data_IF_265929698319
#
_entry.id   IF_265929698319
#
_cell.length_a   1.000
_cell.length_b   1.000
_cell.length_c   1.000
_cell.angle_alpha   90.00
_cell.angle_beta   90.00
_cell.angle_gamma   90.00
#
_symmetry.space_group_name_H-M   'P 1'
#
loop_
_entity.id
_entity.type
_entity.pdbx_description
1 polymer ?
#
# COMPACT_ATOMS: atom_id res chain seq x y z
N UNK A 1 -66.30 -9.23 3.03
CA UNK A 1 -65.41 -8.18 3.42
C UNK A 1 -64.07 -8.61 4.04
N UNK A 2 -62.69 -8.36 3.70
CA UNK A 2 -61.76 -9.03 4.65
C UNK A 2 -61.03 -7.42 4.54
N UNK A 3 -61.16 -7.26 6.14
CA UNK A 3 -60.16 -5.86 6.07
C UNK A 3 -59.11 -5.96 6.76
N UNK A 4 -57.98 -5.22 5.65
CA UNK A 4 -56.66 -5.85 5.68
C UNK A 4 -56.12 -4.90 7.02
N UNK A 5 -55.91 -5.06 8.08
CA UNK A 5 -55.08 -4.38 8.90
C UNK A 5 -53.50 -4.22 8.92
N UNK A 6 -53.77 -2.88 8.53
CA UNK A 6 -52.55 -2.50 8.09
C UNK A 6 -51.12 -2.60 9.01
N UNK A 7 -50.20 -3.18 9.49
CA UNK A 7 -49.35 -3.47 10.70
C UNK A 7 -49.13 -1.96 11.09
N UNK A 8 -49.51 -1.73 12.25
CA UNK A 8 -48.58 -0.89 13.27
C UNK A 8 -47.59 -0.54 13.93
N UNK A 9 -46.82 -1.72 13.38
CA UNK A 9 -44.70 -1.56 13.14
C UNK A 9 -44.65 0.08 12.13
N UNK A 10 -45.23 0.06 11.12
CA UNK A 10 -44.48 0.83 10.13
C UNK A 10 -45.35 2.19 10.93
N UNK A 11 -46.56 3.08 11.50
CA UNK A 11 -46.82 4.02 11.62
C UNK A 11 -45.90 4.53 12.59
N UNK A 12 -45.61 3.17 14.01
CA UNK A 12 -44.50 3.53 15.11
C UNK A 12 -43.25 3.98 14.58
N UNK A 13 -42.39 3.11 13.39
CA UNK A 13 -41.65 3.61 12.96
C UNK A 13 -41.45 4.93 12.31
N UNK A 14 -42.61 5.28 11.83
CA UNK A 14 -42.69 6.70 10.90
C UNK A 14 -42.95 8.01 12.11
N UNK A 15 -43.51 7.67 12.92
CA UNK A 15 -43.50 8.70 14.01
C UNK A 15 -42.52 8.80 14.96
N UNK A 16 -41.82 7.63 15.34
CA UNK A 16 -40.62 7.52 15.68
C UNK A 16 -39.32 8.61 15.13
N UNK A 17 -38.98 8.19 13.48
CA UNK A 17 -38.61 9.02 12.39
C UNK A 17 -39.39 10.65 12.48
N UNK A 18 -40.44 10.98 12.64
CA UNK A 18 -41.03 12.24 12.85
C UNK A 18 -40.75 13.50 13.57
N UNK A 19 -40.46 12.73 15.22
CA UNK A 19 -39.32 13.75 16.78
C UNK A 19 -38.02 14.25 15.78
N UNK A 20 -38.37 15.88 16.08
CA UNK A 20 -37.71 16.68 15.40
C UNK A 20 -36.31 17.00 16.41
N UNK A 21 -36.40 15.95 17.72
CA UNK A 21 -35.48 16.13 18.27
C UNK A 21 -34.31 14.90 17.79
N UNK A 22 -34.82 13.92 17.93
CA UNK A 22 -34.44 12.19 17.31
C UNK A 22 -33.77 12.15 15.96
N UNK A 23 -34.49 13.21 14.84
CA UNK A 23 -34.16 13.19 13.80
C UNK A 23 -32.84 13.32 13.62
N UNK A 24 -31.82 14.41 14.02
CA UNK A 24 -30.54 14.63 14.10
C UNK A 24 -29.35 13.46 14.68
N UNK A 25 -29.97 12.73 15.30
CA UNK A 25 -29.53 11.48 15.99
C UNK A 25 -29.33 10.96 15.46
N UNK A 26 -30.69 10.51 14.41
CA UNK A 26 -30.68 9.24 13.49
C UNK A 26 -29.63 10.09 12.04
N UNK A 27 -29.87 11.03 11.67
CA UNK A 27 -29.25 11.59 10.19
C UNK A 27 -27.70 11.30 10.96
N UNK A 28 -27.32 11.76 12.03
CA UNK A 28 -25.82 11.40 12.00
C UNK A 28 -25.39 10.13 12.44
N UNK A 29 -26.40 9.11 12.72
CA UNK A 29 -26.10 7.58 12.42
C UNK A 29 -26.19 7.15 11.53
N UNK A 30 -27.04 7.25 10.46
CA UNK A 30 -27.07 7.55 9.23
C UNK A 30 -25.37 7.57 8.27
N UNK A 31 -25.30 8.86 8.60
CA UNK A 31 -24.07 9.58 8.37
C UNK A 31 -23.10 8.34 8.78
N UNK A 32 -22.71 8.26 9.65
CA UNK A 32 -21.73 7.20 10.88
C UNK A 32 -21.58 5.92 9.89
N UNK A 33 -22.79 5.39 10.06
CA UNK A 33 -22.71 4.05 9.23
C UNK A 33 -22.34 3.93 7.61
N UNK A 34 -22.77 5.23 6.99
CA UNK A 34 -22.39 5.15 5.48
C UNK A 34 -21.10 5.14 5.44
N UNK A 35 -20.50 6.12 6.44
CA UNK A 35 -19.22 6.49 6.39
C UNK A 35 -18.46 5.39 6.56
N UNK A 36 -18.58 4.43 7.78
CA UNK A 36 -18.28 3.02 7.96
C UNK A 36 -17.86 2.21 6.82
N UNK A 37 -19.45 2.12 6.09
CA UNK A 37 -19.87 1.43 5.01
C UNK A 37 -18.32 1.43 3.65
N UNK A 38 -18.62 2.90 3.60
CA UNK A 38 -17.72 3.54 2.57
C UNK A 38 -16.07 3.41 2.44
N UNK A 39 -15.57 3.45 4.06
CA UNK A 39 -14.48 3.31 4.64
C UNK A 39 -14.32 1.94 4.29
N UNK A 40 -14.85 0.86 4.76
CA UNK A 40 -14.06 -0.56 4.62
C UNK A 40 -14.75 -1.26 3.57
N UNK A 41 -15.59 -0.62 2.23
CA UNK A 41 -15.44 -0.96 0.70
C UNK A 41 -13.88 -0.65 0.69
N UNK A 42 -13.48 1.34 1.03
CA UNK A 42 -11.95 1.80 0.58
C UNK A 42 -11.47 0.30 0.91
N UNK A 43 -11.15 0.08 2.19
CA UNK A 43 -10.02 -0.46 2.72
C UNK A 43 -9.67 -2.01 1.75
N UNK A 44 -11.12 -2.49 1.65
CA UNK A 44 -10.89 -3.98 1.07
C UNK A 44 -10.33 -4.08 -0.36
N UNK A 45 -11.06 -2.95 -1.04
CA UNK A 45 -11.01 -2.77 -2.99
C UNK A 45 -9.72 -1.69 -3.27
N UNK A 46 -9.35 -0.96 -2.40
CA UNK A 46 -8.00 -0.23 -3.38
C UNK A 46 -7.53 0.44 -1.88
N UNK A 47 -7.36 -0.14 -0.93
CA UNK A 47 -6.42 -0.20 0.66
C UNK A 47 -5.29 0.19 -0.18
N UNK A 48 -4.35 1.20 0.99
CA UNK A 48 -3.57 1.75 0.64
C UNK A 48 -2.25 0.74 -0.52
N UNK A 49 -1.93 1.19 -1.87
CA UNK A 49 -1.13 0.92 -2.45
C UNK A 49 0.00 -0.20 -1.72
N UNK A 50 0.06 -1.67 -1.62
CA UNK A 50 1.66 -1.96 -1.42
C UNK A 50 2.72 -1.27 -1.35
N UNK A 51 3.63 -1.11 -0.42
CA UNK A 51 4.83 -0.51 -1.06
C UNK A 51 5.55 -2.18 -1.30
N UNK A 52 5.75 -1.89 -2.60
CA UNK A 52 6.79 -2.63 -2.90
C UNK A 52 8.24 -2.16 -2.88
N UNK A 53 9.04 -3.04 -2.52
CA UNK A 53 10.67 -2.29 -2.93
C UNK A 53 11.39 -3.74 -2.81
N UNK A 54 12.30 -2.89 -4.10
CA UNK A 54 13.14 -4.26 -4.78
C UNK A 54 14.73 -4.14 -4.07
N UNK A 55 15.28 -5.19 -3.27
CA UNK A 55 16.20 -5.46 -2.39
C UNK A 55 17.40 -6.03 -3.39
N UNK A 56 18.44 -5.27 -3.76
CA UNK A 56 19.66 -5.64 -4.47
C UNK A 56 20.53 -6.84 -3.54
N UNK A 57 20.58 -7.92 -3.59
CA UNK A 57 21.04 -9.35 -3.34
C UNK A 57 22.36 -9.22 -3.48
N UNK A 58 23.35 -8.75 -2.94
CA UNK A 58 25.28 -9.04 -3.30
C UNK A 58 25.69 -10.29 -2.89
N UNK A 59 26.53 -10.99 -3.40
CA UNK A 59 27.43 -11.39 -2.91
C UNK A 59 28.27 -11.37 -1.72
N UNK A 60 28.02 -12.21 -1.00
CA UNK A 60 28.33 -12.10 0.89
C UNK A 60 30.11 -11.50 1.01
N UNK A 61 30.85 -11.15 -0.01
CA UNK A 61 31.68 -11.10 -0.17
C UNK A 61 32.45 -9.53 -0.64
N UNK A 62 31.39 -8.89 -1.21
CA UNK A 62 31.14 -7.76 -1.86
C UNK A 62 31.48 -7.33 -0.82
N UNK A 63 32.52 -6.08 -1.40
CA UNK A 63 33.03 -4.33 -0.63
C UNK A 63 31.80 -3.34 -0.85
N UNK A 64 32.36 -2.53 0.34
CA UNK A 64 31.03 -1.40 0.03
C UNK A 64 31.51 -0.41 -0.95
N UNK A 65 32.40 -0.39 -1.57
CA UNK A 65 32.93 0.37 -2.59
C UNK A 65 32.04 -0.56 -4.09
N UNK A 66 32.20 -1.61 -3.88
CA UNK A 66 31.58 -2.66 -5.81
C UNK A 66 30.28 -2.16 -4.91
N UNK A 67 29.78 -2.23 -4.05
CA UNK A 67 28.25 -2.05 -3.81
C UNK A 67 27.77 -0.63 -4.25
N UNK A 68 28.60 0.41 -4.07
CA UNK A 68 28.89 1.89 -4.35
C UNK A 68 28.39 1.83 -5.76
N UNK A 69 29.50 1.14 -6.35
CA UNK A 69 29.55 1.00 -7.83
C UNK A 69 28.11 0.87 -8.60
N UNK A 70 27.83 -0.17 -7.60
CA UNK A 70 26.64 -1.46 -8.58
C UNK A 70 25.14 0.13 -8.32
N UNK A 71 25.17 1.03 -7.57
CA UNK A 71 24.54 1.51 -7.21
C UNK A 71 24.54 2.76 -7.97
N UNK A 72 25.88 3.14 -8.47
CA UNK A 72 25.89 4.54 -9.80
C UNK A 72 25.92 4.01 -10.83
N UNK A 73 26.07 2.90 -11.19
CA UNK A 73 25.67 2.13 -13.11
C UNK A 73 23.84 1.56 -13.09
N UNK A 74 23.35 1.43 -11.99
CA UNK A 74 22.42 1.64 -12.27
C UNK A 74 21.13 2.24 -11.31
N UNK A 75 20.95 3.71 -11.96
CA UNK A 75 20.23 4.43 -11.23
C UNK A 75 18.88 3.99 -11.27
N UNK A 76 18.17 5.41 -10.91
CA UNK A 76 16.63 5.30 -11.39
C UNK A 76 16.40 5.36 -12.88
N UNK A 77 15.18 3.87 -12.92
CA UNK A 77 14.50 3.80 -14.48
C UNK A 77 13.06 3.86 -13.96
N UNK A 78 12.57 5.14 -14.75
CA UNK A 78 10.99 5.44 -14.97
C UNK A 78 10.58 5.39 -13.18
N UNK A 79 9.83 4.63 -13.25
CA UNK A 79 8.98 4.70 -11.92
C UNK A 79 9.61 3.67 -10.85
N UNK A 80 10.81 2.75 -10.93
CA UNK A 80 11.48 2.19 -10.20
C UNK A 80 12.58 3.29 -9.31
N UNK A 81 12.20 3.66 -8.46
CA UNK A 81 12.92 5.03 -7.77
C UNK A 81 14.14 4.42 -6.35
N UNK A 82 15.58 5.05 -7.22
CA UNK A 82 16.49 3.92 -6.18
C UNK A 82 16.45 4.85 -5.15
N UNK A 83 16.48 4.08 -3.72
CA UNK A 83 15.56 5.16 -2.18
C UNK A 83 17.65 5.00 -1.70
N UNK A 84 17.62 6.60 -1.37
CA UNK A 84 18.55 6.80 -0.49
C UNK A 84 19.68 5.91 0.09
N UNK A 85 21.13 6.09 0.17
CA UNK A 85 21.69 5.18 1.17
C UNK A 85 21.15 5.14 2.66
N UNK A 86 21.07 4.57 3.45
CA UNK A 86 20.44 4.42 4.73
C UNK A 86 21.77 4.97 5.61
N UNK A 87 21.13 6.51 6.33
CA UNK A 87 22.14 7.11 6.83
C UNK A 87 22.28 6.11 8.31
N UNK A 88 21.79 5.30 8.72
CA UNK A 88 21.59 5.00 10.12
C UNK A 88 22.93 3.30 10.37
N UNK A 89 23.53 3.69 10.98
CA UNK A 89 24.48 2.60 11.24
C UNK A 89 23.41 0.69 11.89
N UNK A 90 22.37 0.59 11.08
CA UNK A 90 21.42 -0.35 11.68
C UNK A 90 22.43 -1.14 10.83
N UNK A 91 22.30 -2.82 11.85
CA UNK A 91 22.86 -3.65 10.83
C UNK A 91 21.69 -4.45 9.53
N UNK A 92 20.73 -4.35 9.15
CA UNK A 92 19.86 -4.49 8.16
C UNK A 92 20.26 -3.80 6.64
N UNK A 93 20.50 -2.04 7.36
CA UNK A 93 21.02 -1.57 6.57
C UNK A 93 22.10 -1.59 5.62
N UNK A 94 23.29 -2.15 6.56
CA UNK A 94 24.38 -2.52 6.00
C UNK A 94 24.32 -4.01 5.56
N UNK A 95 23.47 -4.60 5.63
CA UNK A 95 23.36 -6.05 4.76
C UNK A 95 22.29 -5.82 3.58
N UNK A 96 21.58 -4.65 3.56
CA UNK A 96 20.74 -4.76 2.41
C UNK A 96 20.77 -3.32 2.21
N UNK A 97 21.87 -2.43 1.51
CA UNK A 97 22.73 -1.04 1.17
C UNK A 97 22.26 -0.51 -0.24
N UNK A 98 21.20 -1.19 -1.09
CA UNK A 98 20.64 -0.88 -2.55
C UNK A 98 19.14 -1.34 -2.30
N UNK A 99 18.54 -0.12 -2.51
CA UNK A 99 17.08 -0.50 -2.24
C UNK A 99 16.29 0.19 -3.54
N UNK A 100 15.33 -0.03 -4.06
CA UNK A 100 14.42 0.62 -5.05
C UNK A 100 12.87 0.59 -4.74
N UNK A 101 12.28 1.52 -4.66
CA UNK A 101 10.49 1.63 -4.78
C UNK A 101 10.55 1.35 -6.21
N UNK A 102 9.49 0.28 -5.90
CA UNK A 102 9.24 -0.32 -7.86
C UNK A 102 7.38 -0.56 -7.62
N UNK A 103 6.48 0.64 -5.97
CA UNK A 103 5.68 0.43 -6.03
C UNK A 103 4.78 1.18 -6.87
N UNK A 104 5.50 1.98 -8.04
CA UNK A 104 4.80 2.55 -9.12
C UNK A 104 5.23 2.18 -10.31
N UNK A 105 6.17 1.32 -10.44
CA UNK A 105 6.99 0.76 -11.61
C UNK A 105 6.01 0.21 -12.07
N UNK A 106 5.91 0.13 -13.22
CA UNK A 106 5.93 -0.80 -14.85
C UNK A 106 6.71 -1.74 -15.31
N UNK A 107 5.83 -2.99 -15.57
CA UNK A 107 6.06 -4.11 -15.75
C UNK A 107 7.97 -3.66 -16.31
N UNK A 108 7.70 -2.86 -17.59
CA UNK A 108 9.12 -2.46 -18.45
C UNK A 108 9.79 -1.69 -17.73
N UNK A 109 9.55 -0.67 -16.38
CA UNK A 109 10.80 -0.43 -15.82
C UNK A 109 11.61 -1.06 -14.70
N UNK A 110 10.42 -1.83 -14.02
CA UNK A 110 11.04 -2.98 -13.15
C UNK A 110 12.33 -4.03 -14.57
N UNK A 111 11.41 -4.64 -15.30
CA UNK A 111 12.82 -5.27 -16.11
C UNK A 111 13.59 -4.74 -16.52
N UNK A 112 13.90 -3.08 -16.79
CA UNK A 112 15.13 -2.69 -16.95
C UNK A 112 15.93 -2.61 -16.22
N UNK A 113 15.35 -2.42 -14.57
CA UNK A 113 16.32 -2.14 -13.23
C UNK A 113 17.03 -3.36 -13.17
N UNK A 114 16.28 -4.66 -13.21
CA UNK A 114 16.48 -6.08 -13.08
C UNK A 114 17.20 -6.07 -14.07
N UNK A 115 17.46 -6.04 -15.40
CA UNK A 115 18.59 -6.09 -16.10
C UNK A 115 19.75 -5.72 -15.92
N UNK A 116 19.97 -4.35 -15.35
CA UNK A 116 20.54 -3.37 -15.23
C UNK A 116 21.65 -4.31 -14.45
N UNK A 117 20.75 -4.65 -13.24
CA UNK A 117 21.13 -5.23 -11.72
C UNK A 117 22.39 -6.43 -11.98
N UNK A 118 21.59 -7.58 -12.55
CA UNK A 118 22.09 -8.92 -12.96
C UNK A 118 23.10 -8.54 -14.19
N UNK A 119 23.45 -7.41 -14.90
CA UNK A 119 24.55 -7.29 -15.64
C UNK A 119 25.87 -6.99 -14.69
N UNK A 120 25.20 -6.35 -13.28
CA UNK A 120 26.81 -6.11 -12.39
C UNK A 120 27.23 -7.31 -11.89
N UNK A 121 28.86 -7.29 -11.55
CA UNK A 121 29.35 -7.58 -11.24
C UNK A 121 29.14 -8.06 -9.65
N UNK A 122 29.32 -9.27 -8.69
CA UNK A 122 28.76 -9.65 -7.16
C UNK A 122 27.70 -9.64 -6.69
N UNK A 123 26.40 -9.13 -8.04
CA UNK A 123 24.85 -9.41 -7.29
C UNK A 123 24.63 -10.74 -7.67
N UNK A 124 24.08 -11.32 -7.02
CA UNK A 124 23.36 -12.38 -6.71
C UNK A 124 21.96 -12.64 -7.63
N UNK A 125 21.36 -11.43 -7.47
CA UNK A 125 20.08 -10.83 -7.77
C UNK A 125 19.12 -9.96 -7.10
N UNK A 126 17.71 -10.04 -7.28
CA UNK A 126 17.16 -8.74 -6.16
C UNK A 126 16.05 -9.53 -6.09
N UNK A 127 15.62 -9.55 -4.78
CA UNK A 127 14.62 -9.59 -3.98
C UNK A 127 13.23 -8.59 -3.83
N UNK A 128 12.48 -8.90 -3.92
CA UNK A 128 10.75 -7.95 -3.77
C UNK A 128 9.98 -8.07 -2.23
N UNK A 129 10.32 -7.23 -1.87
CA UNK A 129 9.43 -7.17 -0.42
C UNK A 129 8.49 -6.35 -0.45
N UNK A 130 6.86 -6.66 -0.70
CA UNK A 130 6.22 -6.18 -0.08
C UNK A 130 5.99 -5.81 1.72
N UNK A 131 5.86 -4.67 1.49
CA UNK A 131 5.25 -4.33 3.40
C UNK A 131 3.86 -3.57 3.40
N UNK A 132 3.76 -4.78 4.46
CA UNK A 132 2.17 -4.12 4.77
C UNK A 132 1.41 -5.57 4.46
N UNK A 133 1.63 -6.59 4.86
CA UNK A 133 0.55 -7.47 4.92
C UNK A 133 0.65 -8.15 6.15
#
# INVERSE_FOLDING_TARGET
MTTTSRPTWIRQTLDYLADPRRRTAVVLGALATAGLVAFGVYAVVAGPPPQVEAVVVFDPEATTAEKEAVRAACPTVGKAIQEPPDRNGLATSRVYPLRYDISQASSVDRAAIYRCVQAQPKVTGMSEFTQGQ
#
